data_IF_946485931123
#
_entry.id   IF_946485931123
#
_cell.length_a   1.000
_cell.length_b   1.000
_cell.length_c   1.000
_cell.angle_alpha   90.00
_cell.angle_beta   90.00
_cell.angle_gamma   90.00
#
_symmetry.space_group_name_H-M   'P 1'
#
loop_
_entity.id
_entity.type
_entity.pdbx_description
1 polymer ?
#
# COMPACT_ATOMS: atom_id res chain seq x y z
N UNK A 1 -9.53 -17.29 13.30
CA UNK A 1 -8.81 -17.58 12.19
C UNK A 1 -8.77 -16.19 11.53
N UNK A 2 -7.53 -15.99 11.60
CA UNK A 2 -7.36 -14.13 10.96
C UNK A 2 -7.59 -14.63 9.30
N UNK A 3 -7.45 -13.00 9.07
CA UNK A 3 -7.28 -13.05 7.74
C UNK A 3 -6.03 -12.17 7.14
N UNK A 4 -5.38 -12.71 6.26
CA UNK A 4 -3.97 -11.44 5.81
C UNK A 4 -4.84 -10.55 4.49
N UNK A 5 -5.17 -9.67 4.54
CA UNK A 5 -5.10 -8.66 3.06
C UNK A 5 -3.63 -8.48 2.66
N UNK A 6 -3.88 -8.64 1.33
CA UNK A 6 -2.23 -8.38 0.50
C UNK A 6 -2.56 -8.39 -0.80
N UNK A 7 -2.15 -7.26 -1.54
CA UNK A 7 -2.73 -6.81 -2.89
C UNK A 7 -4.18 -7.01 -3.22
N UNK A 8 -4.68 -6.94 -2.86
CA UNK A 8 -6.24 -6.85 -2.97
C UNK A 8 -7.13 -8.33 -2.53
N UNK A 9 -5.89 -9.10 -2.02
CA UNK A 9 -6.48 -10.22 -1.88
C UNK A 9 -6.21 -10.62 -0.20
N UNK A 10 -7.63 -11.45 -0.15
CA UNK A 10 -7.55 -12.06 1.64
C UNK A 10 -7.24 -13.09 1.58
N UNK A 11 -6.66 -14.15 2.27
CA UNK A 11 -5.78 -14.92 2.74
C UNK A 11 -6.37 -15.37 4.10
N UNK A 12 -6.83 -16.59 4.05
CA UNK A 12 -7.18 -17.05 5.23
C UNK A 12 -5.90 -18.19 6.13
N UNK A 13 -5.28 -17.63 7.21
CA UNK A 13 -4.60 -18.49 7.87
C UNK A 13 -4.45 -19.15 9.13
N UNK A 14 -3.87 -19.36 10.08
CA UNK A 14 -3.99 -19.75 11.33
C UNK A 14 -2.96 -18.49 12.25
N UNK A 15 -3.82 -18.56 13.59
CA UNK A 15 -3.12 -17.76 14.26
C UNK A 15 -1.86 -19.05 15.07
N UNK A 16 -0.32 -17.98 14.52
CA UNK A 16 0.53 -18.33 15.10
C UNK A 16 1.58 -18.73 13.54
N UNK A 17 0.93 -18.88 12.69
CA UNK A 17 1.92 -19.03 10.97
C UNK A 17 2.41 -17.69 11.15
N UNK A 18 3.81 -18.22 10.29
CA UNK A 18 4.71 -16.81 9.87
C UNK A 18 4.28 -16.82 8.04
N UNK A 19 4.14 -15.16 8.33
CA UNK A 19 3.74 -14.38 7.55
C UNK A 19 3.79 -14.82 5.86
N UNK A 20 5.56 -14.91 5.96
CA UNK A 20 5.72 -15.50 4.19
C UNK A 20 5.24 -16.59 3.74
N UNK A 21 4.94 -17.28 4.92
CA UNK A 21 4.83 -18.99 4.40
C UNK A 21 3.00 -18.83 4.01
N UNK A 22 2.45 -18.19 4.90
CA UNK A 22 1.02 -17.92 4.77
C UNK A 22 0.76 -16.89 3.41
N UNK A 23 1.69 -16.40 3.17
CA UNK A 23 1.66 -15.89 1.59
C UNK A 23 2.28 -16.97 0.28
N UNK A 24 3.40 -17.31 0.30
CA UNK A 24 3.61 -18.47 -0.46
C UNK A 24 2.70 -19.61 -0.73
N UNK A 25 1.90 -19.97 0.29
CA UNK A 25 0.64 -21.37 0.39
C UNK A 25 -0.47 -20.48 -0.31
N UNK A 26 -0.69 -19.22 -0.26
CA UNK A 26 -1.94 -18.74 -1.33
C UNK A 26 -0.79 -17.91 -2.70
N UNK A 27 -0.02 -18.67 -3.12
CA UNK A 27 0.34 -18.08 -4.38
C UNK A 27 0.90 -16.98 -4.59
N UNK A 28 1.06 -15.88 -3.36
CA UNK A 28 2.07 -14.60 -3.48
C UNK A 28 2.96 -14.69 -2.85
N UNK A 29 4.36 -13.35 -2.92
CA UNK A 29 5.21 -13.28 -2.60
C UNK A 29 5.34 -12.19 -2.04
N UNK A 30 5.67 -11.99 -1.00
CA UNK A 30 6.81 -10.62 -0.23
C UNK A 30 8.05 -10.41 -0.98
N UNK A 31 8.04 -11.11 -1.65
CA UNK A 31 9.58 -10.83 -2.88
C UNK A 31 9.52 -9.72 -3.95
N UNK A 32 10.34 -8.98 -4.28
CA UNK A 32 10.16 -8.02 -5.98
C UNK A 32 10.69 -9.20 -6.53
N UNK A 33 10.52 -8.93 -8.00
CA UNK A 33 11.32 -9.99 -9.06
C UNK A 33 12.02 -10.97 -8.74
N UNK A 34 13.42 -10.69 -9.26
CA UNK A 34 14.79 -11.58 -8.96
C UNK A 34 15.13 -11.87 -7.79
N UNK A 35 14.26 -10.66 -6.75
CA UNK A 35 14.84 -11.13 -5.05
C UNK A 35 13.90 -12.22 -4.76
N UNK A 36 12.82 -13.13 -5.28
CA UNK A 36 12.15 -14.00 -5.04
C UNK A 36 13.09 -15.44 -5.50
N UNK A 37 13.96 -15.37 -6.10
CA UNK A 37 15.13 -16.91 -6.26
C UNK A 37 15.97 -16.28 -5.74
N UNK A 38 16.55 -15.16 -5.34
CA UNK A 38 17.80 -14.71 -4.56
C UNK A 38 17.34 -14.82 -3.30
N UNK A 39 16.64 -15.42 -2.50
CA UNK A 39 16.09 -14.75 -0.92
C UNK A 39 17.09 -15.96 -0.38
N UNK A 40 17.00 -15.38 1.55
CA UNK A 40 17.34 -16.07 2.15
C UNK A 40 16.62 -17.84 2.93
N UNK A 41 15.60 -17.66 1.92
CA UNK A 41 14.23 -18.44 2.71
C UNK A 41 13.73 -18.88 3.88
N UNK A 42 13.74 -17.32 4.29
CA UNK A 42 13.09 -17.44 5.70
C UNK A 42 14.60 -17.36 6.88
N UNK A 43 15.67 -17.34 6.44
CA UNK A 43 16.97 -16.78 7.65
C UNK A 43 16.74 -15.40 8.01
N UNK A 44 15.64 -15.11 7.42
CA UNK A 44 16.15 -13.25 8.37
C UNK A 44 17.52 -12.31 7.46
N UNK A 45 18.10 -12.99 7.13
CA UNK A 45 19.58 -12.84 6.92
C UNK A 45 19.32 -11.24 5.46
N UNK A 46 18.67 -11.97 4.10
CA UNK A 46 18.45 -11.44 2.68
C UNK A 46 17.70 -9.63 3.36
N UNK A 47 16.91 -9.64 4.09
CA UNK A 47 15.93 -8.29 4.13
C UNK A 47 15.02 -8.08 2.82
N UNK A 48 15.00 -9.24 1.84
CA UNK A 48 13.75 -9.18 0.58
C UNK A 48 12.69 -9.50 0.80
N UNK A 49 12.15 -9.39 1.97
CA UNK A 49 10.94 -10.05 2.43
C UNK A 49 9.97 -8.95 3.20
N UNK A 50 10.99 -7.84 3.37
CA UNK A 50 10.60 -6.72 3.91
C UNK A 50 8.96 -5.99 3.58
N UNK A 51 8.19 -6.15 4.09
CA UNK A 51 6.87 -5.60 4.22
C UNK A 51 5.88 -4.22 5.10
N UNK A 52 5.34 -3.64 4.88
CA UNK A 52 4.41 -2.65 6.07
C UNK A 52 3.48 -3.83 6.49
N UNK A 53 3.19 -3.65 7.76
CA UNK A 53 2.39 -4.98 8.44
C UNK A 53 1.28 -3.85 9.07
N UNK A 54 0.34 -4.03 9.29
CA UNK A 54 -0.58 -3.37 9.86
C UNK A 54 -1.65 -4.40 10.65
N UNK A 55 -1.32 -4.53 11.90
CA UNK A 55 -2.53 -5.46 12.98
C UNK A 55 -1.89 -6.24 13.70
N UNK A 56 -2.41 -7.55 14.61
CA UNK A 56 -1.05 -7.78 15.14
C UNK A 56 -0.57 -8.90 14.92
N UNK A 57 0.59 -9.12 15.52
CA UNK A 57 1.86 -9.51 15.23
C UNK A 57 2.89 -9.98 16.26
N UNK A 58 3.99 -10.80 16.25
CA UNK A 58 4.60 -10.51 17.37
C UNK A 58 5.86 -9.79 17.24
N UNK A 59 6.32 -9.32 18.47
CA UNK A 59 7.54 -8.36 18.05
C UNK A 59 8.70 -8.70 17.67
N UNK A 60 9.54 -8.15 16.83
CA UNK A 60 10.53 -7.73 16.12
C UNK A 60 11.22 -9.25 16.54
N UNK A 61 11.95 -9.85 16.34
CA UNK A 61 13.09 -11.01 16.21
C UNK A 61 14.62 -10.08 16.56
N UNK A 62 15.25 -10.27 17.39
CA UNK A 62 16.62 -9.67 17.36
C UNK A 62 17.40 -9.57 15.81
N UNK A 63 17.17 -10.79 15.30
CA UNK A 63 17.95 -10.75 13.88
C UNK A 63 17.14 -10.01 13.13
N UNK A 64 15.61 -9.88 12.98
CA UNK A 64 14.81 -8.94 12.19
C UNK A 64 15.18 -7.19 12.38
N UNK A 65 15.41 -7.07 13.65
CA UNK A 65 15.70 -5.51 14.47
C UNK A 65 17.33 -5.34 13.68
N UNK A 66 18.00 -6.32 13.87
CA UNK A 66 19.58 -6.08 12.93
C UNK A 66 19.04 -5.86 11.72
N UNK A 67 18.87 -6.54 10.76
CA UNK A 67 19.18 -6.38 9.51
C UNK A 67 18.38 -5.36 9.01
N UNK A 68 17.25 -5.06 9.47
CA UNK A 68 16.42 -3.95 9.05
C UNK A 68 17.00 -2.48 9.02
N UNK A 69 18.09 -2.65 10.15
CA UNK A 69 19.04 -1.07 10.70
C UNK A 69 19.91 -1.00 9.51
N UNK A 70 19.80 -2.13 8.93
CA UNK A 70 21.35 -1.96 7.98
C UNK A 70 20.79 -1.58 6.06
N UNK A 71 21.94 -0.93 5.55
CA UNK A 71 21.32 -0.40 3.83
C UNK A 71 20.98 -2.03 3.11
N UNK A 72 19.59 -1.88 2.47
CA UNK A 72 19.24 -0.37 1.73
C UNK A 72 17.62 0.06 2.53
N UNK A 73 17.97 -0.96 4.01
CA UNK A 73 16.65 -0.56 4.97
C UNK A 73 17.64 0.38 6.14
N UNK A 74 16.36 0.93 6.57
CA UNK A 74 16.48 1.73 7.89
C UNK A 74 15.61 1.61 9.09
N UNK A 75 16.66 1.49 10.12
CA UNK A 75 15.03 1.46 11.77
C UNK A 75 14.17 2.33 11.50
N UNK A 76 13.52 3.04 10.75
CA UNK A 76 12.70 4.21 10.74
C UNK A 76 11.58 4.16 9.87
N UNK A 77 12.02 3.55 8.95
CA UNK A 77 11.05 2.39 7.40
C UNK A 77 9.98 1.65 8.40
N UNK A 78 9.69 1.15 9.43
CA UNK A 78 8.51 0.85 9.82
C UNK A 78 8.36 -0.38 9.61
N UNK A 79 8.93 -1.22 8.48
CA UNK A 79 8.94 -2.49 8.26
C UNK A 79 9.23 -3.61 8.83
N UNK A 80 8.90 -4.79 8.10
CA UNK A 80 8.80 -6.04 8.90
C UNK A 80 9.60 -6.78 8.10
N UNK A 81 10.41 -7.77 8.96
CA UNK A 81 10.43 -9.13 7.97
C UNK A 81 9.14 -10.49 8.20
N UNK A 82 8.67 -10.23 6.78
CA UNK A 82 7.58 -11.44 6.33
C UNK A 82 8.02 -12.84 7.36
N UNK A 83 9.70 -13.02 7.15
CA UNK A 83 9.69 -14.75 7.40
C UNK A 83 9.66 -14.63 9.28
N UNK A 84 9.88 -13.04 9.75
CA UNK A 84 9.71 -13.58 10.96
C UNK A 84 9.05 -12.94 11.93
N UNK A 85 8.14 -12.46 11.40
CA UNK A 85 6.66 -12.03 11.97
C UNK A 85 5.87 -13.24 11.38
N UNK A 86 4.87 -12.95 12.91
CA UNK A 86 3.78 -14.37 13.43
C UNK A 86 2.49 -13.51 13.22
N UNK A 87 1.42 -14.34 12.75
CA UNK A 87 -0.04 -13.34 12.53
C UNK A 87 -0.68 -14.03 13.87
N UNK A 88 -1.11 -12.67 14.67
CA UNK A 88 -2.13 -12.84 16.14
C UNK A 88 -2.99 -12.93 15.98
N UNK A 89 -3.62 -12.39 14.61
CA UNK A 89 -5.14 -12.14 14.35
C UNK A 89 -4.90 -11.16 13.10
N UNK A 90 -5.78 -10.32 12.32
CA UNK A 90 -6.16 -9.89 10.76
C UNK A 90 -5.35 -9.09 10.50
N UNK A 91 -4.42 -8.69 9.52
CA UNK A 91 -3.59 -8.01 9.13
C UNK A 91 -3.76 -7.54 7.78
N UNK A 92 -3.32 -6.32 7.47
CA UNK A 92 -2.91 -5.45 6.22
C UNK A 92 -1.45 -5.63 5.64
N UNK A 93 -1.31 -5.50 4.46
CA UNK A 93 0.45 -6.16 4.58
C UNK A 93 0.42 -5.80 3.13
N UNK A 94 1.51 -4.73 2.81
CA UNK A 94 1.97 -4.22 1.75
C UNK A 94 3.81 -4.24 1.69
N UNK A 95 4.00 -4.53 -0.03
CA UNK A 95 5.12 -4.75 0.04
C UNK A 95 5.27 -3.76 -1.62
N UNK A 96 6.50 -2.66 -0.80
CA UNK A 96 6.85 -1.19 -1.37
C UNK A 96 7.63 -2.32 -2.45
N UNK A 97 8.21 -0.80 -3.88
CA UNK A 97 8.76 -1.18 -4.75
C UNK A 97 10.43 -1.39 -4.49
N UNK A 98 11.38 -2.07 -5.12
CA UNK A 98 12.48 -1.95 -4.90
C UNK A 98 12.95 -3.57 -4.53
N UNK A 99 14.24 -3.74 -5.08
CA UNK A 99 14.56 -5.61 -4.53
C UNK A 99 14.26 -5.57 -3.07
N UNK A 100 14.52 -4.89 -2.46
CA UNK A 100 14.12 -5.28 -1.02
C UNK A 100 12.90 -4.75 -0.40
N UNK A 101 12.32 -3.73 -1.44
CA UNK A 101 11.05 -3.24 -0.82
C UNK A 101 11.36 -1.96 -0.05
N UNK A 102 12.02 -1.38 -0.36
CA UNK A 102 12.63 -0.10 0.22
C UNK A 102 12.37 1.43 -0.26
N UNK A 103 11.59 1.28 -1.13
CA UNK A 103 10.77 2.77 -1.69
C UNK A 103 9.86 3.19 -0.54
N UNK A 104 9.57 3.70 0.73
CA UNK A 104 8.79 3.55 1.25
C UNK A 104 7.92 4.98 0.83
N UNK A 105 8.53 5.63 0.55
CA UNK A 105 7.93 7.02 0.64
C UNK A 105 7.48 7.25 -1.21
N UNK A 106 8.07 6.73 -2.03
CA UNK A 106 7.91 6.68 -3.39
C UNK A 106 5.66 6.04 -3.80
N UNK A 107 5.22 5.85 -2.74
CA UNK A 107 4.11 5.17 -2.12
C UNK A 107 3.18 5.96 -1.66
N UNK A 108 3.60 7.16 -0.74
CA UNK A 108 2.46 8.14 -0.33
C UNK A 108 2.34 8.93 -1.25
N UNK A 109 2.95 9.11 -2.29
CA UNK A 109 2.70 10.16 -3.58
C UNK A 109 1.73 9.60 -4.27
N UNK A 110 1.40 8.24 -4.84
CA UNK A 110 0.83 7.58 -5.54
C UNK A 110 -0.97 7.99 -4.80
N UNK A 111 -0.71 7.85 -3.15
CA UNK A 111 -1.61 7.60 -2.79
C UNK A 111 -2.90 9.28 -2.35
N UNK A 112 -1.72 10.47 -2.46
CA UNK A 112 -2.12 11.50 -2.98
C UNK A 112 -3.03 12.02 -4.43
N UNK A 113 -2.54 11.26 -5.85
CA UNK A 113 -2.70 11.22 -6.85
C UNK A 113 -4.48 10.85 -7.11
N UNK A 114 -4.50 9.53 -6.78
CA UNK A 114 -5.77 8.88 -6.33
C UNK A 114 -7.18 10.07 -6.07
N UNK A 115 -6.49 10.72 -5.37
CA UNK A 115 -8.05 12.05 -4.61
C UNK A 115 -8.78 12.64 -5.15
N UNK A 116 -8.16 13.52 -6.85
CA UNK A 116 -8.81 14.18 -7.51
C UNK A 116 -9.15 13.62 -8.45
N UNK A 117 -10.71 12.99 -8.30
CA UNK A 117 -11.90 12.63 -9.09
C UNK A 117 -13.31 13.32 -8.52
N UNK A 118 -13.15 14.64 -8.56
CA UNK A 118 -14.68 14.90 -9.13
C UNK A 118 -15.58 15.29 -7.77
N UNK A 119 -15.74 16.85 -7.98
CA UNK A 119 -16.90 17.35 -7.58
C UNK A 119 -17.34 18.16 -8.69
N UNK A 120 -17.94 17.55 -9.41
CA UNK A 120 -19.12 18.66 -10.40
C UNK A 120 -20.51 18.21 -9.55
N UNK A 121 -20.94 19.31 -9.16
CA UNK A 121 -22.25 19.60 -8.68
C UNK A 121 -22.52 21.26 -9.39
N UNK A 122 -23.47 21.61 -10.10
CA UNK A 122 -23.68 22.45 -11.00
C UNK A 122 -24.24 23.87 -10.02
N UNK A 123 -24.44 25.00 -10.70
CA UNK A 123 -25.50 25.56 -10.33
C UNK A 123 -25.56 26.22 -11.74
N UNK A 124 -27.31 25.94 -10.94
CA UNK A 124 -28.65 26.73 -12.22
C UNK A 124 -28.97 28.20 -11.56
N UNK A 125 -28.75 29.33 -12.80
CA UNK A 125 -28.78 30.41 -12.60
C UNK A 125 -29.86 30.99 -13.35
N UNK A 126 -31.34 31.17 -12.79
CA UNK A 126 -32.75 31.18 -13.12
C UNK A 126 -32.86 33.03 -12.93
N UNK A 127 -32.67 33.59 -13.56
CA UNK A 127 -33.68 34.72 -14.17
C UNK A 127 -33.04 36.02 -13.38
N UNK A 128 -33.39 36.86 -14.89
CA UNK A 128 -33.91 38.21 -14.88
C UNK A 128 -34.23 39.12 -16.04
N UNK A 129 -35.46 39.46 -15.84
CA UNK A 129 -36.63 39.80 -16.84
C UNK A 129 -36.37 41.06 -18.01
N UNK A 130 -36.88 40.99 -19.09
CA UNK A 130 -37.25 42.02 -19.99
C UNK A 130 -37.60 43.15 -19.78
N UNK A 131 -37.38 44.28 -20.26
CA UNK A 131 -37.86 45.64 -20.82
C UNK A 131 -36.39 46.32 -21.45
N UNK A 132 -36.46 47.20 -22.31
CA UNK A 132 -37.26 48.16 -22.24
C UNK A 132 -36.97 49.01 -24.10
N UNK A 133 -37.60 48.21 -25.10
CA UNK A 133 -37.41 49.60 -26.67
C UNK A 133 -36.77 50.41 -26.59
N UNK A 134 -36.18 50.56 -27.79
CA UNK A 134 -36.12 51.94 -28.66
C UNK A 134 -35.80 51.67 -29.64
N UNK A 135 -36.44 52.58 -31.22
CA UNK A 135 -36.14 53.06 -32.47
C UNK A 135 -35.27 52.44 -33.43
N UNK A 136 -35.94 51.79 -34.47
CA UNK A 136 -36.63 52.43 -35.53
C UNK A 136 -34.76 53.57 -36.03
N UNK A 137 -35.01 53.20 -37.40
CA UNK A 137 -34.70 53.67 -38.49
C UNK A 137 -33.89 53.21 -40.01
N UNK A 138 -34.55 52.78 -40.83
CA UNK A 138 -34.77 53.43 -42.68
C UNK A 138 -33.55 52.64 -42.76
N UNK A 139 -33.41 52.03 -44.02
CA UNK A 139 -34.36 52.72 -45.06
C UNK A 139 -33.42 51.65 -46.56
N UNK A 140 -34.26 51.35 -47.59
CA UNK A 140 -33.53 50.87 -48.71
C UNK A 140 -32.47 49.94 -49.41
#
# INVERSE_FOLDING_TARGET
MPTVHFRGREIECDRGDVLRDVLRAAGESPHNGHSSWFNCRGGGSCGTCAVRVRGPVTYRTKKERRRLRFPPHDSESGLRLACQTVVLGDLRVEKYPGFWGQHVDDAESDADEAGDAGDAEGAQDTGDTPDTRERREATD
#
